data_IF_338036068654
#
_entry.id   IF_338036068654
#
_cell.length_a   1.000
_cell.length_b   1.000
_cell.length_c   1.000
_cell.angle_alpha   90.00
_cell.angle_beta   90.00
_cell.angle_gamma   90.00
#
_symmetry.space_group_name_H-M   'P 1'
#
loop_
_entity.id
_entity.type
_entity.pdbx_description
1 polymer ?
#
# COMPACT_ATOMS: atom_id res chain seq x y z
N UNK A 1 52.45 10.34 5.53
CA UNK A 1 51.47 10.85 5.69
C UNK A 1 50.02 10.04 4.71
N UNK A 2 50.17 9.76 3.68
CA UNK A 2 48.89 8.82 3.26
C UNK A 2 47.86 7.95 3.42
N UNK A 3 48.91 6.84 4.08
CA UNK A 3 48.38 5.76 4.61
C UNK A 3 47.18 6.46 6.07
N UNK A 4 47.73 7.01 6.97
CA UNK A 4 46.92 7.49 7.78
C UNK A 4 45.47 8.25 7.20
N UNK A 5 45.63 9.27 6.39
CA UNK A 5 43.95 9.44 5.69
C UNK A 5 43.15 7.98 5.29
N UNK A 6 43.99 7.36 4.67
CA UNK A 6 43.23 6.14 3.87
C UNK A 6 42.57 5.61 4.93
N UNK A 7 42.88 5.16 6.05
CA UNK A 7 42.49 4.39 7.15
C UNK A 7 41.51 5.24 8.05
N UNK A 8 41.52 6.82 8.20
CA UNK A 8 40.62 7.46 8.52
C UNK A 8 39.24 7.58 7.71
N UNK A 9 39.28 7.56 6.63
CA UNK A 9 38.60 7.82 5.45
C UNK A 9 37.60 6.33 5.54
N UNK A 10 38.44 5.08 5.94
CA UNK A 10 38.06 4.03 6.00
C UNK A 10 36.85 4.03 7.30
N UNK A 11 37.21 3.84 8.05
CA UNK A 11 36.99 4.21 9.60
C UNK A 11 35.79 5.19 9.54
N UNK A 12 35.52 6.74 9.06
CA UNK A 12 34.36 7.09 8.67
C UNK A 12 33.32 6.66 7.82
N UNK A 13 33.54 6.07 6.33
CA UNK A 13 32.54 5.36 5.92
C UNK A 13 32.43 4.06 6.44
N UNK A 14 33.11 3.39 7.31
CA UNK A 14 32.36 2.23 7.55
C UNK A 14 31.42 2.51 9.12
N UNK A 15 31.93 3.66 9.48
CA UNK A 15 30.68 4.01 10.70
C UNK A 15 29.42 4.69 10.21
N UNK A 16 29.39 5.52 8.99
CA UNK A 16 28.89 6.25 8.35
C UNK A 16 27.58 4.57 7.80
N UNK A 17 28.31 3.74 7.31
CA UNK A 17 27.87 2.70 6.98
C UNK A 17 26.54 1.83 7.64
N UNK A 18 27.56 1.83 9.21
CA UNK A 18 26.87 1.06 10.21
C UNK A 18 25.80 2.08 11.00
N UNK A 19 25.98 3.19 11.11
CA UNK A 19 24.56 3.96 11.68
C UNK A 19 23.42 4.34 10.23
N UNK A 20 23.67 3.86 8.98
CA UNK A 20 22.84 4.17 8.14
C UNK A 20 21.81 2.75 7.92
N UNK A 21 22.94 1.68 8.08
CA UNK A 21 22.13 0.41 8.28
C UNK A 21 21.24 -0.02 9.42
N UNK A 22 21.68 0.86 10.80
CA UNK A 22 20.86 1.15 11.73
C UNK A 22 19.48 2.06 11.58
N UNK A 23 19.49 2.93 10.83
CA UNK A 23 18.63 3.95 10.82
C UNK A 23 17.95 3.09 9.89
N UNK A 24 17.91 2.58 8.67
CA UNK A 24 17.23 2.04 8.25
C UNK A 24 16.10 0.65 8.27
N UNK A 25 17.00 -0.07 9.33
CA UNK A 25 16.10 -1.25 9.62
C UNK A 25 15.52 -0.65 11.50
N UNK A 26 16.13 0.40 12.43
CA UNK A 26 15.34 0.37 13.41
C UNK A 26 14.68 1.90 13.17
N UNK A 27 14.96 2.85 12.53
CA UNK A 27 13.77 3.83 12.46
C UNK A 27 13.15 3.70 11.06
N UNK A 28 13.56 3.90 9.91
CA UNK A 28 12.91 3.89 9.13
C UNK A 28 12.39 2.85 8.09
N UNK A 29 12.72 1.59 8.37
CA UNK A 29 11.69 0.44 7.72
C UNK A 29 10.17 0.04 8.65
N UNK A 30 10.57 0.34 10.42
CA UNK A 30 9.00 0.36 11.21
C UNK A 30 7.92 1.64 10.82
N UNK A 31 8.95 2.64 10.77
CA UNK A 31 7.34 3.84 10.22
C UNK A 31 7.03 3.29 8.65
N UNK A 32 8.32 3.29 7.96
CA UNK A 32 7.44 2.88 6.57
C UNK A 32 6.51 1.75 6.49
N UNK A 33 6.36 0.43 7.32
CA UNK A 33 5.76 -0.50 7.64
C UNK A 33 4.19 -0.11 8.08
N UNK A 34 4.24 1.04 9.19
CA UNK A 34 3.22 0.99 10.29
C UNK A 34 2.77 2.57 9.57
N UNK A 35 3.06 3.41 8.35
CA UNK A 35 2.50 4.77 8.51
C UNK A 35 1.06 4.91 8.47
N UNK A 36 0.94 6.06 9.13
CA UNK A 36 -0.54 6.09 9.74
C UNK A 36 -1.10 5.32 10.09
N UNK A 37 -0.81 4.49 10.60
CA UNK A 37 -1.76 3.12 11.27
C UNK A 37 -0.96 3.10 13.05
N UNK A 38 -2.59 2.94 13.67
CA UNK A 38 -2.05 2.70 14.81
C UNK A 38 -1.29 1.62 15.30
N UNK A 39 -0.75 1.64 16.78
CA UNK A 39 -0.38 -0.25 17.16
C UNK A 39 -1.45 -1.07 17.13
N UNK A 40 -2.83 -0.47 17.51
CA UNK A 40 -3.79 -1.55 17.52
C UNK A 40 -4.21 -1.75 16.05
N UNK A 41 -4.34 -0.94 15.09
CA UNK A 41 -4.79 -1.31 13.52
C UNK A 41 -3.44 -2.27 13.09
N UNK A 42 -2.59 -2.28 13.54
CA UNK A 42 -1.20 -3.15 13.16
C UNK A 42 -1.36 -4.34 14.00
N UNK A 43 -1.77 -4.46 14.71
CA UNK A 43 -2.00 -5.86 15.46
C UNK A 43 -3.08 -6.33 15.32
N UNK A 44 -4.52 -5.40 14.96
CA UNK A 44 -5.33 -6.06 14.16
C UNK A 44 -5.78 -7.34 13.75
N UNK A 45 -6.22 -8.33 13.95
CA UNK A 45 -6.44 -9.27 12.39
C UNK A 45 -7.49 -8.64 11.52
N UNK A 46 -6.84 -9.28 10.16
CA UNK A 46 -7.30 -8.86 8.72
C UNK A 46 -7.77 -10.01 8.03
N UNK A 47 -8.25 -9.78 7.40
CA UNK A 47 -8.87 -10.88 5.71
C UNK A 47 -8.20 -10.75 5.21
N UNK A 48 -7.39 -12.19 5.21
CA UNK A 48 -6.59 -12.81 4.52
C UNK A 48 -5.20 -12.92 5.00
N UNK A 49 -5.06 -12.63 6.21
CA UNK A 49 -3.49 -12.75 7.15
C UNK A 49 -3.31 -13.76 7.24
N UNK A 50 -3.92 -14.92 7.10
CA UNK A 50 -3.33 -16.79 7.29
C UNK A 50 -3.29 -17.31 5.79
N UNK A 51 -3.60 -16.09 4.88
CA UNK A 51 -2.54 -17.14 3.42
C UNK A 51 -1.33 -16.94 3.40
N UNK A 52 -0.54 -15.70 3.96
CA UNK A 52 0.52 -15.35 3.68
C UNK A 52 1.12 -16.06 5.42
N UNK A 53 1.81 -17.05 5.41
CA UNK A 53 2.42 -17.71 6.59
C UNK A 53 4.16 -17.06 6.63
N UNK A 54 4.52 -16.34 7.44
CA UNK A 54 5.77 -16.05 7.92
C UNK A 54 5.99 -14.81 6.94
N UNK A 55 5.36 -13.90 6.90
CA UNK A 55 5.52 -12.67 5.76
C UNK A 55 7.22 -12.30 5.75
N UNK A 56 7.73 -11.97 4.98
CA UNK A 56 9.07 -11.28 4.89
C UNK A 56 8.66 -9.34 4.54
N UNK A 57 7.38 -9.24 4.22
CA UNK A 57 7.09 -8.20 3.95
C UNK A 57 5.95 -8.33 4.88
N UNK A 58 4.99 -7.48 5.48
CA UNK A 58 3.85 -6.83 5.95
C UNK A 58 3.48 -5.49 6.23
N UNK A 59 3.02 -4.44 5.76
CA UNK A 59 2.84 -2.99 6.01
C UNK A 59 1.42 -3.08 6.11
N UNK A 60 1.05 -2.51 7.35
CA UNK A 60 -0.63 -1.91 7.19
C UNK A 60 0.08 -0.26 7.94
N UNK A 61 -0.86 0.13 6.93
CA UNK A 61 -1.23 2.05 6.37
C UNK A 61 -2.67 1.72 6.59
N UNK A 62 -2.14 3.56 7.33
CA UNK A 62 -3.84 3.71 7.42
C UNK A 62 -3.82 5.51 7.15
N UNK A 63 -5.50 6.05 6.88
CA UNK A 63 -5.38 7.34 6.56
C UNK A 63 -7.02 7.56 7.30
N UNK A 64 -7.23 8.78 7.64
CA UNK A 64 -8.47 9.04 8.37
C UNK A 64 -9.18 10.18 7.08
N UNK A 65 -10.28 9.24 6.44
CA UNK A 65 -10.90 10.00 5.69
C UNK A 65 -12.20 11.18 5.93
N UNK A 66 -12.46 12.06 5.51
CA UNK A 66 -13.56 12.71 5.85
C UNK A 66 -14.76 12.88 5.15
N UNK A 67 -15.07 11.36 5.09
CA UNK A 67 -16.32 11.02 4.47
C UNK A 67 -16.92 9.80 4.48
N UNK A 68 -18.02 9.48 4.38
CA UNK A 68 -18.55 8.03 4.95
C UNK A 68 -17.91 7.00 3.72
N UNK A 69 -18.09 5.72 4.43
CA UNK A 69 -17.93 4.67 4.06
C UNK A 69 -17.89 4.41 2.28
N UNK A 70 -18.79 4.42 2.06
CA UNK A 70 -20.15 4.57 0.92
C UNK A 70 -19.74 5.44 -0.51
N UNK A 71 -18.93 6.81 -0.01
CA UNK A 71 -18.36 7.85 -0.81
C UNK A 71 -16.40 7.29 -0.93
N UNK A 72 -16.08 6.35 -0.53
CA UNK A 72 -14.85 5.94 -0.47
C UNK A 72 -14.68 4.64 -1.19
N UNK A 73 -15.66 4.09 -0.96
CA UNK A 73 -15.71 2.48 -1.70
C UNK A 73 -15.48 2.62 -3.06
N UNK A 74 -16.55 3.24 -3.69
CA UNK A 74 -16.27 3.20 -5.20
C UNK A 74 -14.77 3.43 -5.87
N UNK A 75 -13.65 4.01 -4.85
CA UNK A 75 -12.79 4.38 -5.16
C UNK A 75 -12.02 3.22 -4.96
N UNK A 76 -11.85 2.54 -4.48
CA UNK A 76 -11.51 1.30 -3.98
C UNK A 76 -11.45 0.54 -4.81
N UNK A 77 -12.78 -0.03 -5.31
CA UNK A 77 -13.20 -1.24 -6.31
C UNK A 77 -13.25 -0.75 -7.78
N UNK A 78 -12.38 0.59 -8.17
CA UNK A 78 -12.34 0.77 -9.31
C UNK A 78 -10.42 0.84 -9.54
N UNK A 79 -10.07 0.39 -8.59
CA UNK A 79 -8.25 0.46 -8.74
C UNK A 79 -7.83 -0.79 -9.55
N UNK A 80 -6.93 -0.53 -10.06
CA UNK A 80 -6.83 -1.22 -11.52
C UNK A 80 -5.58 -0.52 -12.48
N UNK A 81 -4.96 -0.79 -12.69
CA UNK A 81 -3.85 -1.11 -14.61
C UNK A 81 -4.69 -1.08 -15.70
N UNK A 82 -4.43 0.09 -16.39
CA UNK A 82 -5.51 0.50 -17.20
C UNK A 82 -7.18 0.29 -16.49
N UNK A 83 -7.37 0.27 -15.47
CA UNK A 83 -8.59 0.82 -15.15
C UNK A 83 -9.19 1.88 -14.73
N UNK A 84 -9.46 2.61 -13.15
CA UNK A 84 -9.47 3.98 -12.74
C UNK A 84 -7.75 4.45 -12.50
N UNK A 85 -6.54 3.30 -12.56
CA UNK A 85 -5.10 3.70 -11.78
C UNK A 85 -5.29 3.46 -10.57
N UNK A 86 -4.03 3.92 -9.79
CA UNK A 86 -3.71 3.22 -8.68
C UNK A 86 -3.88 4.45 -7.97
N UNK A 87 -4.58 5.92 -7.89
CA UNK A 87 -3.97 6.96 -7.54
C UNK A 87 -2.87 7.39 -6.92
N UNK A 88 -1.64 6.84 -7.71
CA UNK A 88 -0.42 7.01 -7.48
C UNK A 88 0.43 7.54 -7.93
N UNK A 89 1.53 7.17 -8.68
CA UNK A 89 2.45 7.59 -9.82
C UNK A 89 2.46 6.79 -11.01
N UNK A 90 1.34 7.34 -11.93
CA UNK A 90 0.76 7.08 -12.91
C UNK A 90 2.17 6.02 -14.29
N UNK A 91 3.03 7.01 -14.43
CA UNK A 91 4.58 6.96 -14.81
C UNK A 91 4.93 5.28 -14.01
N UNK A 92 4.77 5.14 -12.86
CA UNK A 92 5.09 3.86 -12.45
C UNK A 92 4.20 2.41 -12.23
N UNK A 93 2.89 2.69 -12.63
CA UNK A 93 2.01 1.97 -12.35
C UNK A 93 1.09 1.52 -13.27
N UNK A 94 0.73 2.50 -14.30
CA UNK A 94 -0.12 2.90 -15.24
C UNK A 94 0.45 3.08 -16.01
N UNK A 95 1.32 3.13 -16.84
CA UNK A 95 2.13 3.71 -17.91
C UNK A 95 1.28 4.99 -18.71
N UNK A 96 1.70 5.96 -17.80
CA UNK A 96 1.88 7.25 -17.67
C UNK A 96 0.02 7.74 -17.69
N UNK A 97 -0.96 7.03 -18.21
CA UNK A 97 -2.04 6.68 -18.24
C UNK A 97 -2.73 7.71 -16.85
N UNK A 98 -3.20 8.73 -16.89
CA UNK A 98 -3.43 9.28 -15.62
C UNK A 98 -4.61 8.55 -14.76
N UNK A 99 -4.42 8.38 -13.57
CA UNK A 99 -5.50 7.54 -12.85
C UNK A 99 -7.10 8.89 -13.08
N UNK A 100 -8.02 8.11 -12.95
CA UNK A 100 -9.04 8.44 -13.06
C UNK A 100 -9.72 9.52 -11.79
N UNK A 101 -10.38 10.84 -12.12
CA UNK A 101 -10.34 11.85 -11.17
C UNK A 101 -11.93 11.61 -11.21
N UNK A 102 -13.15 10.56 -11.44
CA UNK A 102 -14.48 10.38 -11.28
C UNK A 102 -14.75 8.66 -11.12
N UNK A 103 -15.98 8.54 -10.63
CA UNK A 103 -16.31 7.46 -10.53
C UNK A 103 -16.56 6.43 -11.95
N UNK A 104 -16.00 6.07 -11.96
CA UNK A 104 -16.43 4.89 -13.54
C UNK A 104 -17.13 3.99 -13.56
N UNK A 105 -18.78 3.70 -13.90
CA UNK A 105 -19.53 3.00 -13.91
C UNK A 105 -19.55 1.07 -13.74
N UNK A 106 -18.65 1.51 -15.15
CA UNK A 106 -18.32 0.44 -15.89
C UNK A 106 -17.15 -0.95 -14.44
N UNK A 107 -16.47 -0.11 -13.49
CA UNK A 107 -15.74 -0.56 -12.96
C UNK A 107 -16.31 -0.69 -11.21
N UNK A 108 -17.76 -0.75 -10.84
CA UNK A 108 -18.45 -0.80 -9.90
C UNK A 108 -19.02 -2.15 -9.63
N UNK A 109 -19.09 -3.21 -10.72
CA UNK A 109 -19.74 -4.37 -10.54
C UNK A 109 -19.06 -5.02 -9.77
N UNK A 110 -17.66 -5.02 -9.34
CA UNK A 110 -16.91 -5.81 -8.95
C UNK A 110 -17.29 -6.99 -8.10
N UNK A 111 -17.05 -8.57 -7.88
CA UNK A 111 -17.71 -9.16 -7.42
C UNK A 111 -16.48 -10.60 -6.38
N UNK A 112 -16.57 -11.48 -5.60
CA UNK A 112 -15.45 -12.22 -5.51
C UNK A 112 -15.36 -13.16 -6.81
N UNK A 113 -14.05 -13.39 -7.08
CA UNK A 113 -13.69 -14.57 -8.37
C UNK A 113 -13.58 -13.19 -9.31
N UNK A 114 -13.49 -12.14 -8.94
CA UNK A 114 -12.96 -11.20 -10.33
C UNK A 114 -11.34 -11.08 -10.31
N UNK A 115 -10.87 -10.62 -11.88
CA UNK A 115 -9.78 -10.22 -11.70
C UNK A 115 -9.21 -8.64 -11.88
N UNK A 116 -8.26 -8.34 -11.03
CA UNK A 116 -7.87 -6.59 -10.90
C UNK A 116 -6.84 -6.68 -11.84
N UNK A 117 -6.52 -6.06 -12.80
CA UNK A 117 -5.25 -5.70 -13.23
C UNK A 117 -4.39 -5.36 -12.62
N UNK A 118 -2.77 -5.53 -11.77
CA UNK A 118 -2.12 -4.96 -11.26
C UNK A 118 -0.90 -4.26 -11.89
N UNK A 119 -0.74 -5.27 -13.43
CA UNK A 119 -0.28 -4.44 -14.44
C UNK A 119 -0.42 -5.59 -15.41
N UNK A 120 0.68 -5.53 -16.80
CA UNK A 120 0.25 -6.05 -17.96
C UNK A 120 0.22 -7.16 -17.54
N UNK A 121 1.16 -8.09 -16.90
CA UNK A 121 1.87 -9.04 -16.58
C UNK A 121 0.75 -9.81 -15.38
N UNK A 122 0.45 -9.05 -14.34
CA UNK A 122 -0.34 -9.59 -13.25
C UNK A 122 -1.53 -9.06 -13.00
N UNK A 123 -2.39 -10.22 -12.70
CA UNK A 123 -3.83 -10.19 -12.39
C UNK A 123 -3.92 -10.44 -10.78
N UNK A 124 -4.98 -9.66 -9.84
CA UNK A 124 -5.03 -10.38 -8.42
C UNK A 124 -6.68 -10.77 -8.40
N UNK A 125 -6.59 -11.62 -7.94
CA UNK A 125 -7.86 -12.25 -7.59
C UNK A 125 -8.62 -11.31 -6.50
N UNK A 126 -9.77 -11.45 -6.66
CA UNK A 126 -10.98 -10.77 -5.84
C UNK A 126 -11.45 -11.70 -4.88
N UNK A 127 -10.74 -12.01 -3.17
CA UNK A 127 -10.75 -13.30 -2.79
C UNK A 127 -12.20 -12.84 -1.52
N UNK A 128 -11.81 -12.30 -1.20
CA UNK A 128 -12.78 -11.80 -0.12
C UNK A 128 -13.59 -10.37 -0.16
N UNK A 129 -14.89 -9.67 -0.35
CA UNK A 129 -15.04 -8.67 -0.33
C UNK A 129 -16.73 -8.09 0.25
N UNK A 130 -16.93 -7.66 1.18
CA UNK A 130 -18.22 -6.64 1.47
C UNK A 130 -18.19 -5.28 1.40
N UNK A 131 -19.45 -5.19 0.72
CA UNK A 131 -19.67 -4.00 0.64
C UNK A 131 -19.86 -2.69 1.12
N UNK A 132 -18.65 -1.67 1.02
CA UNK A 132 -18.61 -0.66 2.08
C UNK A 132 -17.86 -0.80 3.26
N UNK A 133 -17.25 -1.70 3.36
CA UNK A 133 -16.43 -2.67 4.37
C UNK A 133 -14.82 -3.22 4.27
N UNK A 134 -14.63 -3.98 2.99
CA UNK A 134 -13.32 -4.55 2.71
C UNK A 134 -13.49 -5.25 1.66
N UNK A 135 -12.08 -5.96 1.22
CA UNK A 135 -11.62 -5.93 0.13
C UNK A 135 -10.56 -6.77 -0.08
N UNK A 136 -10.21 -7.97 -0.16
CA UNK A 136 -9.36 -8.56 -0.32
C UNK A 136 -8.84 -9.30 -1.72
N UNK A 137 -7.82 -8.53 -2.13
CA UNK A 137 -7.05 -9.25 -3.74
C UNK A 137 -6.01 -9.70 -2.88
N UNK A 138 -5.32 -11.22 -4.11
CA UNK A 138 -4.79 -12.32 -3.62
C UNK A 138 -3.72 -12.10 -4.95
N UNK A 139 -2.59 -12.22 -5.32
CA UNK A 139 -1.91 -12.54 -7.11
C UNK A 139 -0.76 -13.00 -6.39
N UNK A 140 -0.26 -14.00 -7.58
CA UNK A 140 1.59 -14.77 -7.03
C UNK A 140 2.27 -13.65 -7.96
N UNK A 141 3.44 -13.70 -6.80
CA UNK A 141 4.34 -13.11 -7.74
C UNK A 141 5.45 -13.66 -7.67
N UNK A 142 7.06 -13.56 -6.30
CA UNK A 142 7.95 -14.63 -6.16
C UNK A 142 7.55 -15.47 -5.01
N UNK A 143 5.59 -15.29 -4.79
CA UNK A 143 5.39 -16.42 -3.90
C UNK A 143 3.75 -15.55 -3.19
N UNK A 144 2.85 -16.04 -2.80
CA UNK A 144 1.65 -15.41 -2.46
C UNK A 144 1.47 -14.18 -2.01
N UNK A 145 1.15 -13.11 -2.82
CA UNK A 145 0.46 -11.51 -1.69
C UNK A 145 -0.87 -11.71 -1.62
N UNK A 146 -0.63 -10.98 -0.15
CA UNK A 146 -2.10 -10.66 -0.23
C UNK A 146 -2.00 -9.34 -0.15
N UNK A 147 -3.29 -8.34 -0.39
CA UNK A 147 -3.42 -7.02 -0.47
C UNK A 147 -5.09 -6.38 -0.33
N UNK A 148 -5.29 -6.35 1.56
CA UNK A 148 -6.16 -5.81 2.12
C UNK A 148 -6.80 -4.64 2.37
N UNK A 149 -7.82 -4.01 2.18
CA UNK A 149 -8.04 -3.20 2.18
C UNK A 149 -9.78 -2.93 3.19
N UNK A 150 -9.61 -1.90 3.75
CA UNK A 150 -10.87 -2.27 5.15
C UNK A 150 -11.00 -0.96 5.66
N UNK A 151 -12.36 -0.55 5.68
CA UNK A 151 -12.84 0.82 6.35
C UNK A 151 -13.90 0.72 7.40
N UNK A 152 -13.51 1.85 8.59
CA UNK A 152 -14.05 1.17 9.76
C UNK A 152 -14.55 2.62 9.68
N UNK A 153 -15.68 2.69 10.24
CA UNK A 153 -16.60 4.39 11.00
C UNK A 153 -15.84 4.33 11.77
N UNK A 154 -15.74 5.94 11.61
CA UNK A 154 -15.25 6.63 12.79
C UNK A 154 -16.79 7.22 13.38
N UNK A 155 -17.59 7.50 12.85
CA UNK A 155 -18.77 8.44 12.81
C UNK A 155 -19.28 8.55 11.35
N UNK A 156 -20.76 9.16 11.23
CA UNK A 156 -21.74 9.33 10.26
C UNK A 156 -20.83 10.00 9.04
N UNK A 157 -19.52 10.52 8.97
CA UNK A 157 -18.81 12.11 8.29
C UNK A 157 -17.40 11.36 8.50
N UNK A 158 -17.10 10.27 8.87
CA UNK A 158 -15.31 9.95 8.96
C UNK A 158 -15.38 8.34 9.26
N UNK A 159 -14.38 8.14 8.10
CA UNK A 159 -13.87 6.72 8.06
C UNK A 159 -12.06 6.57 8.02
N UNK A 160 -11.59 5.37 8.65
CA UNK A 160 -11.12 4.75 8.63
C UNK A 160 -10.46 3.97 7.44
N UNK A 161 -9.27 4.68 6.86
CA UNK A 161 -9.27 3.66 5.64
C UNK A 161 -7.85 2.91 6.70
N UNK A 162 -7.90 1.54 6.07
CA UNK A 162 -6.50 0.63 6.57
C UNK A 162 -6.20 -0.11 5.14
N UNK A 163 -4.95 0.01 4.88
CA UNK A 163 -4.94 -1.35 4.19
C UNK A 163 -3.61 -2.46 4.58
N UNK A 164 -3.70 -3.17 4.31
CA UNK A 164 -2.44 -4.06 4.43
C UNK A 164 -2.34 -5.42 3.47
N UNK A 165 -0.73 -5.00 2.65
CA UNK A 165 0.40 -5.82 2.14
C UNK A 165 1.07 -7.08 2.63
N UNK A 166 0.78 -7.96 2.36
CA UNK A 166 1.82 -9.22 3.00
C UNK A 166 2.35 -9.94 2.05
N UNK A 167 3.41 -10.47 1.89
CA UNK A 167 4.23 -10.93 0.99
C UNK A 167 5.56 -11.62 1.55
N UNK A 168 5.63 -12.75 1.42
CA UNK A 168 6.55 -13.43 1.52
C UNK A 168 7.27 -14.04 0.13
N UNK A 169 8.29 -13.32 0.08
CA UNK A 169 9.66 -13.11 -0.71
C UNK A 169 10.55 -13.45 -0.66
N UNK A 170 11.00 -15.02 -1.90
CA UNK A 170 12.78 -15.11 -1.12
C UNK A 170 13.76 -14.35 -1.77
N UNK A 171 13.53 -13.54 -2.59
CA UNK A 171 14.20 -12.55 -3.91
C UNK A 171 15.11 -11.29 -2.71
N UNK A 172 15.90 -10.68 -2.70
CA UNK A 172 16.70 -10.14 -1.54
C UNK A 172 16.58 -9.18 -2.34
N UNK A 173 16.26 -8.83 -3.56
CA UNK A 173 15.43 -7.81 -5.06
C UNK A 173 14.35 -7.13 -4.30
N UNK A 174 13.37 -7.95 -4.49
CA UNK A 174 12.35 -7.84 -4.35
C UNK A 174 12.24 -6.83 -2.63
N UNK A 175 12.85 -7.70 -1.63
CA UNK A 175 12.82 -7.53 -0.45
C UNK A 175 13.19 -6.12 -0.39
N UNK A 176 14.24 -5.56 -0.55
CA UNK A 176 14.94 -4.31 -0.91
C UNK A 176 13.90 -3.22 -1.39
N UNK A 177 13.92 -3.81 -3.11
CA UNK A 177 12.68 -2.67 -3.33
C UNK A 177 11.12 -2.64 -2.34
N UNK A 178 10.90 -3.37 -1.79
CA UNK A 178 9.60 -3.67 -1.21
C UNK A 178 9.96 -2.55 0.58
N UNK A 179 11.00 -2.88 1.28
CA UNK A 179 11.18 -2.15 2.42
C UNK A 179 11.76 -0.74 1.98
N UNK A 180 12.08 -0.38 0.42
CA UNK A 180 12.66 0.82 0.30
C UNK A 180 11.67 1.46 -0.43
N UNK A 181 10.81 1.74 -0.73
CA UNK A 181 9.82 2.25 -2.60
C UNK A 181 8.64 1.74 -2.39
N UNK A 182 8.02 0.96 -1.51
CA UNK A 182 6.61 0.74 -1.73
C UNK A 182 5.97 1.59 -1.12
N UNK A 183 6.26 2.15 0.03
CA UNK A 183 5.80 2.89 0.61
C UNK A 183 5.20 4.58 -0.14
N UNK A 184 6.41 4.54 -0.74
CA UNK A 184 6.26 6.09 -1.68
C UNK A 184 4.78 6.17 -2.57
N UNK A 185 4.81 4.93 -3.46
CA UNK A 185 3.28 4.68 -3.98
C UNK A 185 2.09 4.08 -3.61
N UNK A 186 2.49 3.91 -1.99
CA UNK A 186 1.15 3.55 -1.23
C UNK A 186 0.42 4.19 -0.36
N UNK A 187 1.61 5.70 -0.15
CA UNK A 187 1.41 6.95 0.88
C UNK A 187 0.25 7.80 -0.28
N UNK A 188 1.21 7.96 -1.72
CA UNK A 188 0.55 8.17 -2.58
C UNK A 188 -1.00 7.83 -3.17
N UNK A 189 -1.39 6.57 -3.01
CA UNK A 189 -2.48 6.20 -3.45
C UNK A 189 -3.10 6.20 -2.43
N UNK A 190 -3.17 6.18 -1.22
CA UNK A 190 -4.08 6.47 -0.34
C UNK A 190 -4.35 7.60 0.17
N UNK A 191 -3.29 8.73 0.10
CA UNK A 191 -3.77 10.18 -0.30
C UNK A 191 -4.42 10.73 -1.27
N UNK A 192 -4.12 10.20 -2.34
CA UNK A 192 -4.98 10.22 -3.26
C UNK A 192 -6.20 9.62 -3.61
N UNK A 193 -6.65 8.79 -3.01
CA UNK A 193 -8.33 8.10 -2.75
C UNK A 193 -9.10 9.27 -1.45
N UNK A 194 -8.29 9.39 -0.55
CA UNK A 194 -8.63 10.74 0.47
C UNK A 194 -8.88 11.97 -0.15
N UNK A 195 -7.96 12.40 -0.70
CA UNK A 195 -8.99 13.36 -1.60
C UNK A 195 -9.54 13.60 -2.91
N UNK A 196 -10.04 12.31 -3.19
CA UNK A 196 -10.97 12.32 -4.33
C UNK A 196 -12.35 11.87 -3.05
N UNK A 197 -12.36 11.11 -2.25
CA UNK A 197 -13.47 10.90 -1.92
C UNK A 197 -14.04 12.21 -0.94
N UNK A 198 -13.31 13.46 -0.68
CA UNK A 198 -13.30 14.35 0.35
C UNK A 198 -13.95 14.98 -0.95
N UNK A 199 -13.30 15.53 -1.97
CA UNK A 199 -13.57 16.49 -2.91
C UNK A 199 -14.96 16.12 -3.14
N UNK A 200 -15.36 15.15 -3.48
CA UNK A 200 -17.49 15.15 -3.64
C UNK A 200 -18.14 15.28 -2.65
N UNK A 201 -17.48 16.21 -1.42
CA UNK A 201 -18.20 17.36 -0.10
C UNK A 201 -18.29 18.37 -0.07
N UNK A 202 -17.61 18.86 -1.19
CA UNK A 202 -17.57 20.09 -1.33
C UNK A 202 -19.00 20.72 -1.92
N UNK A 203 -19.47 21.60 -1.28
CA UNK A 203 -20.82 22.25 -2.24
C UNK A 203 -20.04 22.98 -3.63
N UNK A 204 -20.70 22.70 -4.53
CA UNK A 204 -19.87 23.23 -5.94
C UNK A 204 -20.86 24.84 -5.87
#
# INVERSE_FOLDING_TARGET
>A
MRVNSIRRNALFATAFLIIFVAFFFLVYRPWQLSWGATADEVARPMVGDGLVKNPTFNATRAVTINAPAERIWPWIVQIGYKRAGFYSWDILDNDDIPSAERIIPEYQDLQIGDLVPLSEETDADVVDMELNKRLLLVFQSDGTVTWAWALYEIDANRTRLVTRLRWRTTSVVSQFVLDAFEIIMMRKCLLGIKRRAEAAMEPA
#
